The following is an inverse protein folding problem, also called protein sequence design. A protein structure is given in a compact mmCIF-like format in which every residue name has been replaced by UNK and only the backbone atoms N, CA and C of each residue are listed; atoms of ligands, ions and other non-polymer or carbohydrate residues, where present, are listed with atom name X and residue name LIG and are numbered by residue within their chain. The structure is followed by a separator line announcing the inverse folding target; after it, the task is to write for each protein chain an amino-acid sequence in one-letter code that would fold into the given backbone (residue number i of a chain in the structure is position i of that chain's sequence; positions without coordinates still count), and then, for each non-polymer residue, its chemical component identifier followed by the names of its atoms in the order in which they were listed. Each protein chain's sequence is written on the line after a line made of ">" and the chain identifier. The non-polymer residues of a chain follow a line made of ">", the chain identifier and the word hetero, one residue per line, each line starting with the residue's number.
data_IF_680496421189
#
_entry.id   IF_680496421189
#
_cell.length_a   1.000
_cell.length_b   1.000
_cell.length_c   1.000
_cell.angle_alpha   90.00
_cell.angle_beta   90.00
_cell.angle_gamma   90.00
#
_symmetry.space_group_name_H-M   'P 1'
#
loop_
_entity.id
_entity.type
_entity.pdbx_description
1 polymer ?
#
# COMPACT_ATOMS: atom_id res chain seq x y z
N UNK A 1 16.82 4.50 -30.72
CA UNK A 1 15.78 5.35 -29.66
C UNK A 1 16.19 6.29 -29.37
N UNK A 2 15.48 7.10 -29.56
CA UNK A 2 15.82 8.64 -28.80
C UNK A 2 15.28 8.42 -27.26
N UNK A 3 15.81 8.78 -26.08
CA UNK A 3 15.96 8.15 -24.27
C UNK A 3 14.40 9.13 -24.36
N UNK A 4 13.56 7.73 -23.97
CA UNK A 4 12.33 8.35 -23.72
C UNK A 4 12.63 9.20 -22.23
N UNK A 5 11.47 10.76 -22.32
CA UNK A 5 11.27 11.32 -21.56
C UNK A 5 11.00 11.16 -20.05
N UNK A 6 11.63 11.82 -18.87
CA UNK A 6 10.85 10.97 -17.63
C UNK A 6 9.39 11.63 -17.47
N UNK A 7 8.39 10.64 -17.21
CA UNK A 7 7.06 11.00 -16.76
C UNK A 7 6.43 10.29 -15.44
N UNK A 8 5.43 11.31 -14.87
CA UNK A 8 4.61 10.50 -13.84
C UNK A 8 3.87 9.62 -14.36
N UNK A 9 3.14 9.14 -13.94
CA UNK A 9 2.06 8.09 -14.29
C UNK A 9 1.71 8.69 -12.58
N UNK A 10 -0.10 9.55 -12.15
CA UNK A 10 -0.63 9.23 -11.44
C UNK A 10 -1.96 8.29 -11.37
N UNK A 11 -1.85 7.62 -10.51
CA UNK A 11 -3.08 7.16 -10.25
C UNK A 11 -3.34 6.86 -9.12
N UNK A 12 -5.47 6.01 -9.03
CA UNK A 12 -5.78 5.52 -8.10
C UNK A 12 -6.63 4.46 -8.39
N UNK A 13 -6.81 3.46 -7.14
CA UNK A 13 -7.52 2.31 -7.61
C UNK A 13 -9.35 2.62 -6.80
N UNK A 14 -10.17 1.98 -7.31
CA UNK A 14 -11.73 1.73 -6.36
C UNK A 14 -12.00 0.40 -6.11
N UNK A 15 -11.55 -0.59 -5.11
CA UNK A 15 -11.42 -1.76 -4.54
C UNK A 15 -13.04 -2.09 -3.76
N UNK A 16 -13.34 -3.17 -4.25
CA UNK A 16 -14.25 -3.95 -3.26
C UNK A 16 -14.25 -4.37 -1.66
N UNK A 17 -12.88 -3.73 -1.54
CA UNK A 17 -12.88 -4.22 0.11
C UNK A 17 -11.46 -3.42 0.43
N UNK A 18 -11.22 -3.23 1.82
CA UNK A 18 -9.76 -3.24 1.91
C UNK A 18 -8.47 -4.20 2.18
N UNK A 19 -8.48 -5.55 1.98
CA UNK A 19 -7.24 -6.51 1.84
C UNK A 19 -6.92 -6.61 0.42
N UNK A 20 -5.88 -6.09 0.10
CA UNK A 20 -5.16 -5.76 -0.94
C UNK A 20 -4.97 -7.29 -1.88
N UNK A 21 -4.86 -8.43 -1.02
CA UNK A 21 -4.51 -9.75 -1.54
C UNK A 21 -5.98 -10.69 -2.47
N UNK A 22 -7.11 -10.20 -0.61
CA UNK A 22 -8.45 -10.81 -0.81
C UNK A 22 -9.51 -10.35 -1.45
N UNK A 23 -9.65 -8.93 -1.53
CA UNK A 23 -10.53 -8.42 -2.35
C UNK A 23 -10.16 -7.48 -3.50
N UNK A 24 -10.98 -7.55 -4.47
CA UNK A 24 -10.87 -7.13 -6.08
C UNK A 24 -11.01 -5.92 -6.12
N UNK A 25 -10.45 -5.29 -7.11
CA UNK A 25 -10.46 -3.93 -7.84
C UNK A 25 -11.92 -3.87 -8.08
N UNK A 26 -12.19 -2.56 -8.33
CA UNK A 26 -13.23 -1.88 -8.92
C UNK A 26 -13.01 -1.29 -10.10
N UNK A 27 -11.92 -0.09 -9.77
CA UNK A 27 -12.01 0.55 -11.08
C UNK A 27 -10.32 1.03 -10.72
N UNK A 28 -9.84 1.50 -12.00
CA UNK A 28 -9.02 1.92 -12.12
C UNK A 28 -9.12 3.49 -13.04
N UNK A 29 -8.27 4.71 -12.14
CA UNK A 29 -7.53 5.28 -13.17
C UNK A 29 -6.96 5.75 -13.25
N UNK A 30 -5.76 6.10 -14.44
CA UNK A 30 -4.45 6.71 -14.52
C UNK A 30 -4.34 8.32 -15.67
N UNK A 31 -3.21 9.25 -14.82
CA UNK A 31 -3.47 10.48 -15.56
C UNK A 31 -1.31 10.31 -15.71
N UNK A 32 -1.12 10.07 -17.17
CA UNK A 32 0.57 10.40 -17.56
C UNK A 32 0.37 11.56 -17.63
N UNK A 33 1.78 12.42 -17.00
CA UNK A 33 1.99 13.74 -17.01
C UNK A 33 3.66 14.12 -17.74
N UNK A 34 4.08 15.12 -17.80
CA UNK A 34 5.63 15.97 -17.84
C UNK A 34 5.80 16.09 -16.32
N UNK A 35 7.42 16.27 -16.23
CA UNK A 35 7.94 16.84 -15.53
C UNK A 35 7.36 17.97 -14.65
N UNK A 36 6.29 18.90 -15.53
CA UNK A 36 6.07 20.72 -15.15
C UNK A 36 4.76 19.81 -15.02
N UNK A 37 4.27 18.26 -14.81
CA UNK A 37 2.85 18.26 -14.60
C UNK A 37 1.58 18.72 -15.28
N UNK A 38 2.03 18.98 -16.66
CA UNK A 38 0.98 19.01 -17.55
C UNK A 38 1.05 17.64 -18.23
N UNK A 39 -0.54 17.20 -18.59
CA UNK A 39 -1.10 15.82 -19.04
C UNK A 39 -0.54 15.41 -19.98
N UNK A 40 0.11 14.22 -20.32
CA UNK A 40 0.85 13.68 -21.70
C UNK A 40 -0.31 12.48 -22.25
N UNK A 41 -1.17 12.73 -23.18
CA UNK A 41 -2.31 12.17 -23.43
C UNK A 41 -3.31 11.72 -22.83
N UNK A 42 -4.27 11.06 -22.92
CA UNK A 42 -5.69 11.22 -22.41
C UNK A 42 -5.78 10.43 -20.92
N UNK A 43 -6.54 10.92 -20.25
CA UNK A 43 -7.08 9.72 -18.98
C UNK A 43 -7.49 8.57 -19.35
N UNK A 44 -6.78 7.91 -18.51
CA UNK A 44 -7.50 6.17 -18.57
C UNK A 44 -8.16 5.49 -17.55
N UNK A 45 -9.39 5.63 -17.59
CA UNK A 45 -10.36 4.81 -16.46
C UNK A 45 -10.85 3.65 -17.42
N UNK A 46 -11.14 2.49 -16.63
CA UNK A 46 -11.57 1.45 -16.83
C UNK A 46 -12.07 0.25 -15.36
N UNK A 47 -13.24 -0.26 -15.58
CA UNK A 47 -13.45 -0.71 -14.47
C UNK A 47 -12.50 -2.46 -14.62
N UNK A 48 -13.18 -3.57 -13.68
CA UNK A 48 -12.78 -5.18 -13.21
C UNK A 48 -14.05 -5.81 -13.07
N UNK A 49 -14.14 -6.50 -13.73
CA UNK A 49 -15.49 -7.34 -13.60
C UNK A 49 -14.78 -8.74 -12.50
N UNK A 50 -15.87 -8.75 -11.52
CA UNK A 50 -15.49 -9.93 -10.37
C UNK A 50 -15.61 -11.06 -10.58
N UNK A 51 -14.79 -12.04 -10.43
CA UNK A 51 -15.17 -13.77 -10.85
C UNK A 51 -16.20 -13.86 -9.59
N UNK A 52 -16.83 -15.62 -10.46
CA UNK A 52 -17.79 -15.64 -9.81
C UNK A 52 -17.88 -16.64 -8.24
N UNK A 53 -16.30 -15.96 -7.80
CA UNK A 53 -16.39 -17.12 -6.30
C UNK A 53 -15.58 -15.69 -4.46
N UNK A 54 -16.44 -14.63 -5.16
CA UNK A 54 -15.84 -13.23 -4.36
C UNK A 54 -17.02 -12.23 -4.22
N UNK A 55 -17.55 -12.52 -2.79
CA UNK A 55 -18.63 -10.88 -2.39
C UNK A 55 -18.03 -9.91 -1.87
N UNK A 56 -18.44 -8.57 -2.47
CA UNK A 56 -17.31 -7.51 -1.87
C UNK A 56 -17.79 -7.06 -0.69
N UNK A 57 -16.71 -5.83 -0.24
CA UNK A 57 -17.25 -5.34 1.41
C UNK A 57 -18.58 -4.68 0.93
N UNK A 58 -19.69 -4.42 2.09
CA UNK A 58 -20.59 -3.39 1.49
C UNK A 58 -20.38 -2.20 1.84
N UNK A 59 -19.52 -1.94 3.09
CA UNK A 59 -18.88 -0.33 2.73
C UNK A 59 -17.83 -0.16 1.80
N UNK A 60 -17.40 -0.78 1.49
CA UNK A 60 -16.82 -0.34 0.40
C UNK A 60 -17.54 0.19 -1.02
N UNK A 61 -18.79 -0.61 -1.32
CA UNK A 61 -19.65 -0.34 -2.14
C UNK A 61 -20.00 1.23 -1.80
N UNK A 62 -20.07 1.14 -0.86
CA UNK A 62 -20.97 2.62 -0.32
C UNK A 62 -20.05 4.12 -0.40
N UNK A 63 -18.65 3.28 -0.02
CA UNK A 63 -17.87 4.85 0.16
C UNK A 63 -17.67 5.00 -2.18
N UNK A 64 -17.39 3.73 -2.31
CA UNK A 64 -16.80 3.96 -4.18
C UNK A 64 -18.07 4.22 -4.73
N UNK A 65 -19.39 4.04 -4.52
CA UNK A 65 -20.67 3.81 -5.25
C UNK A 65 -20.50 2.72 -6.43
N UNK A 66 -19.48 1.84 -6.39
CA UNK A 66 -20.04 1.26 -7.89
C UNK A 66 -19.87 -0.04 -6.93
N UNK A 67 -21.30 -0.88 -8.27
CA UNK A 67 -21.96 -1.93 -7.38
C UNK A 67 -20.94 -3.34 -8.51
N UNK A 68 -21.27 -4.13 -8.45
CA UNK A 68 -20.79 -5.43 -8.67
C UNK A 68 -21.55 -5.10 -10.39
N UNK A 69 -22.71 -4.85 -10.22
CA UNK A 69 -23.43 -5.23 -11.36
C UNK A 69 -22.30 -3.56 -12.19
N UNK A 70 -22.38 -3.09 -11.75
CA UNK A 70 -21.87 -1.81 -12.67
C UNK A 70 -20.35 -2.26 -12.87
N UNK A 71 -19.65 -3.26 -12.33
CA UNK A 71 -17.87 -3.32 -12.69
C UNK A 71 -18.46 -4.44 -13.77
N UNK A 72 -19.08 -5.42 -13.22
CA UNK A 72 -19.42 -6.53 -14.62
C UNK A 72 -19.70 -6.14 -16.24
N UNK A 73 -20.94 -5.09 -15.75
CA UNK A 73 -21.18 -4.91 -16.98
C UNK A 73 -20.56 -4.14 -17.91
N UNK A 74 -19.69 -3.30 -17.32
CA UNK A 74 -18.70 -2.26 -18.08
C UNK A 74 -17.45 -2.33 -17.92
N UNK A 75 -17.06 -3.06 -17.14
CA UNK A 75 -15.48 -3.43 -16.56
C UNK A 75 -14.90 -5.24 -17.83
N UNK A 76 -13.57 -5.70 -17.87
CA UNK A 76 -12.80 -6.12 -18.89
C UNK A 76 -12.77 -7.10 -17.48
N UNK A 77 -12.39 -8.92 -17.82
CA UNK A 77 -11.86 -9.70 -17.21
C UNK A 77 -10.11 -9.43 -16.21
N UNK A 78 -9.85 -9.85 -15.46
CA UNK A 78 -9.34 -9.14 -14.54
C UNK A 78 -7.65 -9.31 -15.34
N UNK A 79 -7.63 -10.81 -15.85
CA UNK A 79 -6.27 -10.48 -16.97
C UNK A 79 -6.12 -9.30 -17.91
N UNK A 80 -7.29 -8.99 -18.19
CA UNK A 80 -6.93 -7.60 -19.44
C UNK A 80 -6.72 -6.43 -18.53
N UNK A 81 -7.63 -6.22 -17.37
CA UNK A 81 -7.43 -5.46 -16.44
C UNK A 81 -5.81 -5.01 -16.13
N UNK A 82 -5.27 -6.25 -15.51
CA UNK A 82 -3.84 -5.96 -15.20
C UNK A 82 -2.73 -6.27 -16.41
N UNK A 83 -3.16 -6.30 -17.64
CA UNK A 83 -2.57 -6.09 -19.14
C UNK A 83 -2.50 -4.39 -19.51
N UNK A 84 -3.59 -4.25 -19.05
CA UNK A 84 -3.57 -2.41 -19.26
C UNK A 84 -2.93 -1.67 -18.31
N UNK A 85 -2.81 -2.05 -17.09
CA UNK A 85 -2.04 -1.58 -15.81
C UNK A 85 -0.60 -2.08 -16.30
N UNK A 86 -0.15 -2.74 -16.37
CA UNK A 86 0.93 -3.21 -17.27
C UNK A 86 1.91 -3.26 -17.95
N UNK A 87 0.87 -2.32 -19.40
CA UNK A 87 1.48 -1.65 -20.08
C UNK A 87 1.63 -0.47 -19.74
N UNK A 88 0.52 0.74 -19.21
CA UNK A 88 1.05 1.87 -18.66
C UNK A 88 2.70 2.27 -17.41
N UNK A 89 2.22 1.26 -16.70
CA UNK A 89 3.21 1.16 -15.32
C UNK A 89 4.66 0.83 -15.93
N UNK A 90 4.51 -0.05 -16.73
CA UNK A 90 5.99 -0.57 -17.53
C UNK A 90 6.41 0.28 -18.58
N UNK A 91 6.26 1.28 -19.41
CA UNK A 91 6.70 2.53 -19.94
C UNK A 91 7.67 3.18 -19.37
N UNK A 92 9.01 2.66 -20.03
CA UNK A 92 10.53 3.52 -19.63
C UNK A 92 10.20 4.93 -19.14
N UNK A 93 11.20 5.11 -17.84
CA UNK A 93 11.11 6.13 -17.20
C UNK A 93 10.00 6.70 -16.60
N UNK A 94 9.20 6.12 -16.34
CA UNK A 94 7.76 6.31 -15.44
C UNK A 94 8.13 6.23 -14.19
N UNK A 95 7.40 7.49 -13.33
CA UNK A 95 6.98 7.57 -11.91
C UNK A 95 6.01 6.86 -11.50
N UNK A 96 5.72 6.46 -11.13
CA UNK A 96 4.31 6.11 -10.84
C UNK A 96 3.98 6.49 -9.65
N UNK A 97 2.91 6.87 -9.19
CA UNK A 97 2.65 7.79 -7.75
C UNK A 97 1.38 7.60 -7.63
N UNK A 98 0.17 7.77 -6.28
CA UNK A 98 -0.89 8.69 -6.05
C UNK A 98 -0.76 9.23 -4.66
N UNK A 99 -2.11 8.96 -3.72
CA UNK A 99 -1.65 9.16 -2.63
C UNK A 99 -1.90 8.18 -1.68
N UNK A 100 -1.25 7.65 -0.63
CA UNK A 100 -1.15 6.44 0.02
C UNK A 100 -0.93 4.94 -0.86
N UNK A 101 -0.61 5.24 -1.90
CA UNK A 101 -0.19 4.08 -3.07
C UNK A 101 0.72 3.04 -2.49
N UNK A 102 2.14 3.23 -1.63
CA UNK A 102 2.81 2.42 -1.10
C UNK A 102 2.39 1.46 -0.68
N UNK A 103 1.30 1.58 0.35
CA UNK A 103 0.86 1.40 1.15
C UNK A 103 -0.79 0.32 1.43
N UNK A 104 -1.27 0.84 0.00
CA UNK A 104 -2.44 0.10 -0.47
C UNK A 104 -2.11 0.12 -2.20
N UNK A 105 -2.95 0.58 -2.91
CA UNK A 105 -2.46 0.03 -4.23
C UNK A 105 -1.09 0.01 -4.93
N UNK A 106 -0.07 0.17 -4.81
CA UNK A 106 1.05 -1.10 -4.89
C UNK A 106 0.84 -1.75 -4.38
N UNK A 107 -0.03 -2.29 -3.55
CA UNK A 107 -0.16 -3.56 -2.82
C UNK A 107 -1.22 -4.28 -3.79
N UNK A 108 -2.26 -3.62 -4.15
CA UNK A 108 -3.23 -4.18 -5.35
C UNK A 108 -2.59 -4.63 -6.70
N UNK A 109 -1.79 -3.76 -7.08
CA UNK A 109 -1.49 -3.81 -8.37
C UNK A 109 -0.61 -4.78 -8.32
N UNK A 110 0.24 -5.38 -7.02
CA UNK A 110 1.34 -6.47 -7.17
C UNK A 110 0.56 -7.61 -6.76
N UNK A 111 -0.77 -7.72 -6.26
CA UNK A 111 -1.54 -9.12 -6.24
C UNK A 111 -2.20 -9.07 -6.93
N UNK A 112 -2.77 -7.74 -7.68
CA UNK A 112 -3.49 -8.45 -9.42
C UNK A 112 -2.11 -8.89 -10.21
N UNK A 113 -0.85 -8.41 -10.32
CA UNK A 113 -0.18 -9.10 -11.28
C UNK A 113 0.05 -10.17 -11.01
N UNK A 114 0.23 -10.91 -9.57
CA UNK A 114 0.52 -12.41 -9.19
C UNK A 114 -0.56 -12.83 -9.06
N UNK A 115 -1.51 -12.75 -9.52
CA UNK A 115 -2.95 -13.42 -9.87
C UNK A 115 -3.08 -13.27 -11.18
N UNK A 116 -2.08 -13.07 -12.05
CA UNK A 116 -2.21 -12.89 -13.86
C UNK A 116 -0.60 -12.43 -14.29
N UNK A 117 -0.02 -14.09 -13.67
CA UNK A 117 1.14 -13.94 -13.89
C UNK A 117 2.24 -12.94 -14.56
N UNK A 118 1.73 -11.77 -14.13
CA UNK A 118 2.24 -10.46 -14.12
C UNK A 118 3.40 -10.66 -13.52
N UNK A 119 4.86 -9.78 -13.66
CA UNK A 119 6.20 -10.11 -12.83
C UNK A 119 5.51 -8.84 -11.76
N UNK A 120 5.61 -8.91 -10.47
CA UNK A 120 4.45 -8.10 -9.09
C UNK A 120 5.60 -6.75 -8.93
N UNK A 121 7.05 -6.75 -9.09
CA UNK A 121 7.68 -5.96 -9.22
C UNK A 121 8.35 -5.04 -10.36
N UNK A 122 8.63 -6.01 -11.15
CA UNK A 122 9.43 -5.37 -12.09
C UNK A 122 9.45 -3.68 -12.65
N UNK A 123 7.66 -3.16 -12.61
CA UNK A 123 7.39 -1.98 -13.07
C UNK A 123 7.37 -0.98 -12.34
N UNK A 124 8.09 -1.14 -11.08
CA UNK A 124 8.38 0.04 -9.54
C UNK A 124 9.93 0.41 -10.05
N UNK A 125 10.84 -0.70 -10.63
CA UNK A 125 12.03 -0.33 -11.00
C UNK A 125 13.05 -0.34 -12.59
N UNK A 126 12.30 -1.12 -13.43
CA UNK A 126 12.88 -1.66 -14.58
C UNK A 126 12.82 -0.30 -15.40
N UNK A 127 13.80 -0.74 -16.36
CA UNK A 127 13.59 0.81 -17.51
C UNK A 127 13.67 2.16 -17.09
N UNK A 128 14.19 2.51 -15.65
CA UNK A 128 14.59 3.59 -15.31
C UNK A 128 13.39 3.95 -14.90
N UNK A 129 12.51 2.83 -14.39
CA UNK A 129 10.92 3.69 -13.81
C UNK A 129 11.73 3.67 -12.16
N UNK A 130 10.34 4.09 -11.60
CA UNK A 130 10.19 4.38 -9.89
C UNK A 130 9.41 4.93 -9.24
N UNK A 131 8.72 4.92 -8.54
CA UNK A 131 7.24 5.19 -7.56
C UNK A 131 7.81 5.81 -6.39
N UNK A 132 6.48 6.72 -6.19
CA UNK A 132 6.63 7.69 -5.37
C UNK A 132 5.37 7.50 -4.86
N UNK A 133 5.14 8.61 -3.44
CA UNK A 133 3.51 8.45 -2.72
C UNK A 133 3.41 10.29 -1.56
N UNK A 134 2.36 10.75 -2.04
CA UNK A 134 2.26 11.92 -2.00
C UNK A 134 2.05 12.01 -0.43
N UNK A 135 1.60 11.06 -0.07
CA UNK A 135 0.95 11.06 1.48
C UNK A 135 1.43 11.94 2.39
N UNK A 136 3.19 10.33 2.62
CA UNK A 136 4.32 11.25 3.12
C UNK A 136 5.22 12.25 2.69
N UNK A 137 5.07 12.85 1.84
CA UNK A 137 4.57 14.32 1.16
C UNK A 137 4.34 15.13 1.96
N UNK A 138 2.56 15.00 1.90
CA UNK A 138 2.28 16.04 2.76
C UNK A 138 2.40 16.22 4.45
N UNK A 139 2.56 14.84 4.71
CA UNK A 139 3.31 14.96 6.51
C UNK A 139 4.03 15.82 6.27
N UNK A 140 5.45 15.70 5.34
CA UNK A 140 6.37 16.08 5.68
C UNK A 140 6.45 17.59 5.37
N UNK A 141 5.69 18.07 4.33
CA UNK A 141 5.65 19.68 3.95
C UNK A 141 4.67 20.34 5.35
N UNK A 142 4.01 19.42 6.19
CA UNK A 142 3.21 19.90 7.18
C UNK A 142 4.18 20.10 8.62
N UNK A 143 5.18 18.93 8.43
CA UNK A 143 5.96 18.76 9.52
C UNK A 143 7.21 20.36 9.19
N UNK A 144 7.97 19.60 8.31
CA UNK A 144 9.27 20.82 8.12
C UNK A 144 8.95 22.34 7.70
N UNK A 145 8.08 22.32 6.95
CA UNK A 145 7.82 23.67 5.60
C UNK A 145 6.25 23.92 5.22
N UNK A 146 5.24 23.87 6.47
CA UNK A 146 4.20 24.30 6.34
C UNK A 146 3.76 25.65 5.73
N UNK A 147 4.54 26.34 6.07
CA UNK A 147 4.37 27.88 5.23
C UNK A 147 3.95 27.57 3.79
N UNK A 148 2.90 28.55 3.57
CA UNK A 148 1.89 28.83 2.05
C UNK A 148 1.17 27.42 1.89
N UNK A 149 0.41 26.77 2.68
CA UNK A 149 -0.47 25.67 2.32
C UNK A 149 -1.36 25.22 3.96
N UNK A 150 -2.58 25.37 3.31
CA UNK A 150 -3.63 25.70 4.44
C UNK A 150 -3.74 24.02 4.83
N UNK A 151 -3.58 23.89 6.33
CA UNK A 151 -3.41 22.34 7.26
C UNK A 151 -4.88 22.16 7.84
N UNK A 152 -5.97 21.55 7.31
CA UNK A 152 -7.13 20.91 7.97
C UNK A 152 -7.09 20.46 9.41
N UNK A 153 -7.67 20.58 10.30
CA UNK A 153 -7.89 19.92 11.26
C UNK A 153 -8.64 18.97 11.71
N UNK A 154 -8.71 17.56 12.13
CA UNK A 154 -9.34 16.86 12.26
C UNK A 154 -10.92 17.14 13.42
N UNK A 155 -11.74 16.06 13.73
CA UNK A 155 -12.59 16.17 15.00
C UNK A 155 -12.01 16.35 16.69
N UNK A 156 -10.31 15.94 16.47
CA UNK A 156 -9.96 15.94 17.63
C UNK A 156 -8.83 16.85 17.57
N UNK A 157 -8.53 17.53 16.64
CA UNK A 157 -7.99 19.17 16.85
C UNK A 157 -6.43 18.94 16.19
N UNK A 158 -6.19 17.63 15.48
CA UNK A 158 -5.23 17.33 14.88
C UNK A 158 -4.92 17.24 13.26
N UNK A 159 -3.77 17.70 12.65
CA UNK A 159 -3.76 17.66 11.36
C UNK A 159 -4.40 16.60 10.69
N UNK A 160 -5.23 17.10 9.95
CA UNK A 160 -5.77 16.32 8.55
C UNK A 160 -5.09 15.71 7.35
N UNK A 161 -4.62 14.29 7.01
CA UNK A 161 -4.14 14.43 5.63
C UNK A 161 -5.18 13.55 5.05
N UNK A 162 -6.86 13.99 4.96
CA UNK A 162 -7.30 12.98 3.91
C UNK A 162 -7.52 13.96 2.50
N UNK A 163 -6.93 13.84 1.69
CA UNK A 163 -7.04 14.17 0.21
C UNK A 163 -8.40 15.26 0.46
N UNK A 164 -9.70 15.09 0.51
CA UNK A 164 -10.61 15.64 0.42
C UNK A 164 -10.66 16.29 1.59
N UNK A 165 -9.95 16.74 2.98
CA UNK A 165 -10.37 17.63 3.47
C UNK A 165 -8.72 18.82 2.97
N UNK A 166 -7.67 18.16 2.87
CA UNK A 166 -6.36 19.06 2.08
C UNK A 166 -7.09 19.94 0.97
N UNK A 167 -7.61 19.40 0.21
CA UNK A 167 -8.14 19.86 -1.32
C UNK A 167 -9.34 21.26 -1.50
N UNK A 168 -10.22 20.92 -0.30
CA UNK A 168 -11.04 21.82 0.21
C UNK A 168 -10.57 22.93 1.01
N UNK A 169 -9.50 22.32 2.04
CA UNK A 169 -8.64 23.28 2.64
C UNK A 169 -8.03 24.37 1.36
N UNK A 170 -7.66 24.11 0.78
CA UNK A 170 -6.86 24.86 0.22
C UNK A 170 -7.35 24.84 -1.55
N UNK A 171 -8.90 25.57 -1.84
CA UNK A 171 -9.44 26.09 -3.02
C UNK A 171 -9.37 25.09 -4.22
N UNK A 172 -9.01 23.56 -4.07
CA UNK A 172 -8.69 23.06 -5.43
C UNK A 172 -9.73 22.07 -5.44
N UNK A 173 -10.58 22.22 -6.60
CA UNK A 173 -11.51 21.67 -6.81
C UNK A 173 -11.52 19.67 -6.29
N UNK A 174 -12.48 19.37 -5.94
CA UNK A 174 -12.58 17.79 -6.17
C UNK A 174 -14.19 17.58 -6.25
N UNK A 175 -14.57 17.60 -7.21
CA UNK A 175 -15.82 17.00 -7.75
C UNK A 175 -16.89 15.87 -6.93
N UNK A 176 -16.27 14.86 -7.05
CA UNK A 176 -16.81 13.86 -6.15
C UNK A 176 -15.35 13.11 -5.53
N UNK A 177 -15.19 12.71 -4.15
CA UNK A 177 -14.39 11.58 -3.68
C UNK A 177 -14.74 10.81 -3.69
N UNK A 178 -13.79 9.86 -4.18
CA UNK A 178 -14.19 8.58 -3.83
C UNK A 178 -14.45 7.79 -5.49
N UNK A 179 -14.11 9.01 -7.02
CA UNK A 179 -14.55 8.65 -7.88
C UNK A 179 -12.79 9.06 -8.13
N UNK A 180 -12.35 7.31 -8.87
CA UNK A 180 -10.90 6.91 -8.89
C UNK A 180 -10.19 8.30 -9.78
N UNK A 181 -10.92 9.02 -10.58
CA UNK A 181 -10.07 10.03 -11.78
C UNK A 181 -10.03 11.24 -11.03
N UNK A 182 -11.00 11.90 -10.52
CA UNK A 182 -11.17 12.81 -9.40
C UNK A 182 -10.13 12.73 -8.51
N UNK A 183 -9.77 11.60 -7.67
CA UNK A 183 -8.65 11.24 -6.26
C UNK A 183 -7.10 11.61 -7.23
N UNK A 184 -7.35 11.15 -8.48
CA UNK A 184 -5.90 11.34 -9.86
C UNK A 184 -5.64 12.90 -9.99
N UNK A 185 -6.46 13.43 -9.75
CA UNK A 185 -6.62 15.29 -10.38
C UNK A 185 -6.83 15.65 -8.65
N UNK A 186 -6.88 15.17 -8.37
CA UNK A 186 -6.54 15.84 -6.47
C UNK A 186 -5.13 16.01 -6.12
N UNK A 187 -4.79 14.44 -6.29
CA UNK A 187 -3.46 14.51 -6.03
C UNK A 187 -2.37 15.24 -6.84
N UNK A 188 -2.52 15.19 -8.19
CA UNK A 188 -2.08 16.25 -9.26
C UNK A 188 -1.96 17.12 -8.63
N UNK A 189 -3.03 17.99 -8.36
CA UNK A 189 -3.16 19.45 -7.83
C UNK A 189 -2.41 19.64 -6.41
N UNK A 190 -2.40 18.35 -5.38
CA UNK A 190 -1.89 18.53 -4.02
C UNK A 190 0.07 18.66 -4.73
N UNK A 191 0.58 17.93 -5.29
CA UNK A 191 1.51 17.68 -6.13
C UNK A 191 2.00 19.01 -6.72
N UNK A 192 1.50 19.59 -7.42
CA UNK A 192 1.79 21.38 -8.01
C UNK A 192 1.73 22.07 -6.64
N UNK A 193 0.89 22.09 -6.06
CA UNK A 193 0.99 22.95 -5.01
C UNK A 193 2.21 22.79 -3.71
N UNK A 194 2.67 21.37 -3.42
CA UNK A 194 4.07 21.39 -2.99
C UNK A 194 5.13 21.77 -3.92
N UNK A 195 5.13 21.89 -4.74
CA UNK A 195 6.01 22.16 -5.88
C UNK A 195 6.36 23.42 -5.76
N UNK A 196 5.49 24.09 -5.98
CA UNK A 196 5.34 25.78 -6.03
C UNK A 196 5.57 26.21 -4.49
N UNK A 197 4.44 26.26 -3.54
CA UNK A 197 4.76 26.51 -2.34
C UNK A 197 5.98 26.04 -1.25
N UNK A 198 6.76 24.85 -1.54
CA UNK A 198 7.87 24.28 -0.79
C UNK A 198 8.70 23.56 -2.24
N UNK A 199 9.14 24.24 -3.16
CA UNK A 199 10.22 23.63 -4.37
C UNK A 199 11.38 22.83 -3.90
N UNK A 200 12.14 23.19 -3.07
CA UNK A 200 13.07 22.53 -2.22
C UNK A 200 13.21 21.23 -1.30
N UNK A 201 11.89 21.57 -0.94
CA UNK A 201 11.40 20.32 -0.30
C UNK A 201 11.38 19.27 -1.37
N UNK A 202 10.29 19.79 -1.83
CA UNK A 202 9.77 18.70 -3.05
C UNK A 202 10.81 18.03 -3.94
N UNK A 203 11.86 18.82 -4.39
CA UNK A 203 12.93 18.05 -4.87
C UNK A 203 13.89 17.26 -4.05
N UNK A 204 14.05 17.47 -3.04
CA UNK A 204 14.82 16.78 -1.70
C UNK A 204 13.80 15.87 -1.75
N UNK A 205 12.80 15.52 -1.34
CA UNK A 205 11.70 14.31 -1.25
C UNK A 205 12.11 13.04 -2.38
N UNK A 206 11.43 14.24 -3.71
CA UNK A 206 11.32 13.33 -4.77
C UNK A 206 12.79 12.72 -5.07
N UNK A 207 14.39 13.19 -4.85
CA UNK A 207 15.35 12.63 -5.06
C UNK A 207 15.56 11.39 -4.16
N UNK A 208 15.19 11.45 -2.87
CA UNK A 208 15.18 10.42 -1.90
C UNK A 208 13.82 9.53 -1.75
N UNK A 209 13.44 9.23 -2.88
CA UNK A 209 12.64 8.50 -3.47
C UNK A 209 12.80 7.07 -3.88
N UNK A 210 14.10 7.53 -3.90
CA UNK A 210 15.31 6.63 -4.51
C UNK A 210 16.16 5.44 -3.41
N UNK A 211 15.88 4.24 -3.02
CA UNK A 211 16.94 3.47 -2.14
C UNK A 211 18.41 3.90 -2.22
N UNK A 212 18.99 4.32 -2.74
CA UNK A 212 20.45 4.44 -3.52
C UNK A 212 20.60 5.58 -2.25
N UNK A 213 19.82 6.73 -2.84
CA UNK A 213 19.87 8.28 -2.40
C UNK A 213 19.67 8.27 -0.76
N UNK A 214 18.47 7.40 -0.03
CA UNK A 214 18.47 7.06 1.54
C UNK A 214 19.40 6.35 1.82
N UNK A 215 19.69 5.59 1.36
CA UNK A 215 21.10 4.60 1.49
C UNK A 215 22.48 5.97 2.03
N UNK A 216 22.33 6.91 1.53
CA UNK A 216 23.60 7.84 1.60
C UNK A 216 23.42 8.92 3.19
N UNK A 217 22.08 8.86 3.33
CA UNK A 217 21.92 9.52 4.74
C UNK A 217 22.52 8.81 6.12
N UNK A 218 22.26 7.23 5.59
CA UNK A 218 22.32 6.38 6.42
C UNK A 218 23.61 6.37 7.28
N UNK A 219 23.94 6.20 8.72
CA UNK A 219 25.50 6.01 9.04
C UNK A 219 24.96 5.08 10.67
N UNK A 220 25.29 3.87 10.31
CA UNK A 220 25.04 2.72 11.53
C UNK A 220 25.93 2.91 12.54
N UNK A 221 27.00 3.08 12.07
CA UNK A 221 28.48 2.94 13.47
C UNK A 221 28.49 3.74 13.68
N UNK A 222 28.14 5.07 13.65
CA UNK A 222 27.96 6.37 14.30
C UNK A 222 26.67 6.91 14.95
N UNK A 223 25.51 6.11 14.53
CA UNK A 223 24.41 6.44 15.11
C UNK A 223 24.25 7.81 14.76
N UNK A 224 23.84 8.27 13.32
CA UNK A 224 23.64 9.70 12.94
C UNK A 224 22.18 9.67 13.12
N UNK A 225 21.92 10.96 13.81
CA UNK A 225 20.75 10.90 13.78
C UNK A 225 19.97 11.59 12.41
N UNK A 226 18.53 11.01 12.68
CA UNK A 226 17.68 11.70 11.15
C UNK A 226 16.45 12.32 11.48
N UNK A 227 15.91 13.14 11.01
CA UNK A 227 14.88 13.31 10.81
C UNK A 227 13.72 12.06 10.09
N UNK A 228 12.66 11.35 10.83
CA UNK A 228 12.16 10.44 10.38
C UNK A 228 10.38 10.85 10.12
N UNK A 229 9.71 11.00 9.17
CA UNK A 229 8.06 11.54 9.01
C UNK A 229 7.52 10.05 8.37
N UNK A 230 6.74 9.89 8.84
CA UNK A 230 5.76 8.56 8.87
C UNK A 230 4.41 8.49 9.79
N UNK A 231 3.45 8.15 9.58
CA UNK A 231 2.22 7.97 10.02
C UNK A 231 2.12 7.27 11.72
N UNK A 232 2.86 6.38 11.32
CA UNK A 232 2.99 5.51 12.43
C UNK A 232 3.68 6.41 13.75
N UNK A 233 3.86 7.55 13.71
CA UNK A 233 4.39 8.40 14.82
C UNK A 233 3.16 9.40 15.31
N UNK A 234 2.23 9.02 15.16
CA UNK A 234 0.91 10.08 15.19
C UNK A 234 0.81 11.26 14.90
N UNK A 235 -0.43 11.60 14.62
CA UNK A 235 -0.89 13.52 14.19
C UNK A 235 -0.50 13.87 15.55
N UNK A 236 -0.18 13.66 16.58
CA UNK A 236 -0.08 14.37 17.90
C UNK A 236 1.34 15.32 17.88
N UNK A 237 2.15 14.89 17.27
CA UNK A 237 3.39 15.15 16.67
C UNK A 237 4.11 15.49 15.47
N UNK A 238 2.81 15.26 14.43
CA UNK A 238 3.22 15.83 13.21
C UNK A 238 3.69 14.83 12.47
N UNK A 239 3.24 13.39 12.79
CA UNK A 239 3.82 12.26 12.03
C UNK A 239 5.46 12.33 12.28
N UNK A 240 6.10 12.81 13.65
CA UNK A 240 7.35 13.61 12.52
C UNK A 240 7.64 13.03 13.98
N UNK A 241 9.71 12.08 14.55
CA UNK A 241 10.27 12.05 15.23
C UNK A 241 12.01 12.46 14.69
N UNK A 242 12.69 12.55 15.62
CA UNK A 242 14.27 11.50 15.19
C UNK A 242 14.30 10.25 15.64
N UNK A 243 14.79 9.84 14.88
CA UNK A 243 15.78 8.63 15.05
C UNK A 243 16.89 8.70 14.61
N UNK A 244 17.07 6.89 15.35
CA UNK A 244 18.85 6.60 14.98
C UNK A 244 18.74 5.21 14.57
N UNK A 245 19.37 5.15 13.40
CA UNK A 245 19.83 3.76 12.83
C UNK A 245 20.94 2.50 13.60
N UNK A 246 19.90 1.48 14.21
CA UNK A 246 20.73 0.68 14.81
C UNK A 246 21.37 -0.40 14.43
N UNK A 247 20.82 -1.22 13.33
CA UNK A 247 21.20 -2.03 12.55
C UNK A 247 20.54 -2.03 11.16
N UNK A 248 20.91 -3.49 10.19
CA UNK A 248 20.00 -3.88 9.41
C UNK A 248 19.28 -4.75 9.70
N UNK A 249 17.67 -4.85 9.05
CA UNK A 249 17.30 -6.31 9.34
C UNK A 249 17.70 -7.94 8.95
N UNK A 250 18.22 -8.63 9.59
CA UNK A 250 18.54 -10.11 9.68
C UNK A 250 18.18 -10.63 7.95
N UNK A 251 16.92 -10.46 7.48
CA UNK A 251 16.26 -11.32 6.80
C UNK A 251 15.91 -9.90 5.47
N UNK A 252 15.33 -9.21 6.04
CA UNK A 252 14.66 -7.95 4.97
C UNK A 252 15.82 -6.76 4.73
N UNK A 253 16.26 -7.13 3.33
CA UNK A 253 17.59 -6.36 3.09
C UNK A 253 17.12 -5.14 2.76
N UNK A 254 15.69 -4.83 2.99
CA UNK A 254 15.30 -3.41 2.54
C UNK A 254 14.91 -2.63 4.09
N UNK A 255 14.80 -3.76 5.20
CA UNK A 255 14.04 -3.06 6.08
C UNK A 255 15.50 -2.63 7.27
N UNK A 256 15.62 -1.33 8.03
CA UNK A 256 16.15 -0.70 8.36
C UNK A 256 15.81 -0.65 10.02
N UNK A 257 16.54 -1.34 10.99
CA UNK A 257 15.83 -0.57 12.47
C UNK A 257 16.38 0.42 13.05
N UNK A 258 15.14 0.95 13.55
CA UNK A 258 15.46 2.20 14.15
C UNK A 258 14.82 2.35 15.39
N UNK A 259 15.78 2.94 16.20
CA UNK A 259 15.14 3.19 17.47
C UNK A 259 14.39 4.98 17.35
N UNK A 260 13.30 5.43 17.99
CA UNK A 260 12.33 6.33 18.09
C UNK A 260 13.34 7.15 19.05
N UNK A 261 13.87 8.31 19.17
CA UNK A 261 14.71 8.80 20.22
C UNK A 261 14.09 9.48 21.34
N UNK A 262 12.62 10.27 20.57
CA UNK A 262 11.67 10.49 21.52
C UNK A 262 10.67 9.85 22.54
N UNK A 263 11.14 8.30 22.34
CA UNK A 263 10.26 6.82 23.11
C UNK A 263 11.19 7.01 24.53
N UNK A 264 11.23 6.38 25.40
CA UNK A 264 11.58 5.79 26.41
C UNK A 264 12.64 4.34 25.91
N UNK A 265 14.05 4.23 26.51
CA UNK A 265 15.02 4.15 26.20
C UNK A 265 15.04 2.45 27.26
N UNK A 266 14.20 3.04 28.37
CA UNK A 266 14.48 1.93 29.21
C UNK A 266 14.10 0.47 29.02
N UNK A 267 13.13 0.34 28.13
CA UNK A 267 12.90 -1.04 27.93
C UNK A 267 14.13 -1.72 26.87
N UNK A 268 14.53 -1.05 25.92
CA UNK A 268 15.70 -1.45 25.11
C UNK A 268 17.15 -2.07 25.84
N UNK A 269 16.88 -1.11 27.02
CA UNK A 269 18.45 -1.29 28.07
C UNK A 269 18.25 -2.48 29.26
N UNK A 270 16.81 -2.88 29.76
CA UNK A 270 16.59 -3.47 30.56
C UNK A 270 15.97 -5.25 30.27
N UNK A 271 15.70 -5.20 28.88
CA UNK A 271 14.66 -6.36 28.65
C UNK A 271 15.46 -7.09 27.78
N UNK A 272 15.43 -8.25 27.98
CA UNK A 272 15.91 -9.43 26.85
C UNK A 272 15.48 -9.30 25.21
N UNK A 273 15.72 -10.04 24.35
CA UNK A 273 15.21 -10.01 23.25
C UNK A 273 13.66 -10.44 23.10
N UNK A 274 13.84 -11.22 23.86
CA UNK A 274 12.28 -12.05 23.67
C UNK A 274 11.02 -11.62 24.67
N UNK A 275 11.54 -10.68 25.83
CA UNK A 275 10.64 -9.74 26.44
C UNK A 275 10.28 -8.35 25.77
N UNK A 276 11.27 -8.13 24.67
CA UNK A 276 11.25 -6.68 23.66
C UNK A 276 10.54 -7.39 22.81
N UNK A 277 10.08 -8.53 22.18
CA UNK A 277 9.82 -8.74 20.75
C UNK A 277 8.17 -8.98 21.26
N UNK A 278 7.88 -9.38 22.54
CA UNK A 278 6.62 -9.93 23.34
C UNK A 278 6.12 -8.44 23.17
N UNK A 279 6.70 -7.61 23.76
CA UNK A 279 6.23 -6.44 24.16
C UNK A 279 5.76 -5.15 23.04
N UNK A 280 6.52 -5.34 21.63
CA UNK A 280 7.00 -4.84 20.48
C UNK A 280 5.72 -5.49 19.81
N UNK A 281 5.21 -6.05 19.96
CA UNK A 281 3.96 -7.07 19.38
C UNK A 281 2.35 -7.20 20.07
N UNK A 282 2.64 -6.87 21.50
CA UNK A 282 1.63 -6.36 22.36
C UNK A 282 0.33 -4.99 21.90
N UNK A 283 -0.38 -4.78 21.59
CA UNK A 283 -0.88 -3.65 21.31
C UNK A 283 -1.05 -2.80 22.37
N UNK A 284 -0.87 -1.62 22.11
CA UNK A 284 -0.66 -0.21 22.94
C UNK A 284 -1.85 -0.47 23.77
N UNK A 285 -2.76 -0.34 23.72
CA UNK A 285 -4.09 -0.67 24.31
C UNK A 285 -3.72 -1.87 25.52
N UNK A 286 -3.11 -2.99 25.15
CA UNK A 286 -2.77 -3.50 26.10
C UNK A 286 -2.11 -3.74 27.12
N UNK A 287 -0.93 -3.03 26.87
CA UNK A 287 0.63 -2.66 27.80
C UNK A 287 0.12 -1.34 29.10
N UNK A 288 -1.05 -1.47 29.32
CA UNK A 288 -1.21 -0.56 30.43
C UNK A 288 -0.19 0.53 30.38
N UNK A 289 0.36 0.59 31.72
CA UNK A 289 0.82 1.77 31.92
C UNK A 289 2.75 1.48 31.67
N UNK A 290 2.55 0.12 30.87
CA UNK A 290 4.28 -0.30 30.26
C UNK A 290 4.65 0.80 29.37
N UNK A 291 6.18 0.85 29.51
CA UNK A 291 6.44 2.20 27.64
C UNK A 291 6.55 0.94 26.35
N UNK A 292 6.25 1.30 25.77
CA UNK A 292 6.27 0.66 24.47
C UNK A 292 7.56 0.67 24.04
N UNK A 293 8.11 -0.18 23.30
CA UNK A 293 9.49 -0.52 22.73
C UNK A 293 9.71 0.13 21.75
N UNK A 294 10.37 1.41 22.06
CA UNK A 294 10.97 2.57 21.02
C UNK A 294 10.96 2.20 19.43
N UNK A 295 10.90 1.11 19.07
CA UNK A 295 11.80 0.36 17.65
C UNK A 295 10.68 0.93 16.45
N UNK A 296 11.53 0.56 15.36
CA UNK A 296 10.59 0.90 14.22
C UNK A 296 11.21 0.30 12.65
N UNK A 297 10.82 -0.25 11.91
CA UNK A 297 11.32 -0.71 10.95
C UNK A 297 11.24 0.21 9.30
N UNK A 298 12.13 0.84 9.46
CA UNK A 298 12.55 1.81 7.90
C UNK A 298 12.27 1.00 6.41
N UNK A 299 11.28 0.57 5.79
CA UNK A 299 11.75 0.02 4.81
C UNK A 299 12.25 0.94 3.83
N UNK A 300 13.11 1.07 3.17
CA UNK A 300 14.45 1.88 2.22
C UNK A 300 13.36 1.77 0.72
N UNK A 301 12.82 0.79 0.22
CA UNK A 301 12.21 0.46 -0.93
C UNK A 301 10.78 1.08 -0.75
N UNK A 302 10.21 1.52 0.48
CA UNK A 302 8.69 2.32 0.60
C UNK A 302 8.80 3.49 0.77
N UNK A 303 9.39 4.46 0.09
CA UNK A 303 9.73 6.06 -0.17
C UNK A 303 9.75 6.42 1.01
N UNK A 304 10.73 6.19 2.17
CA UNK A 304 10.39 6.51 3.78
C UNK A 304 10.64 8.15 3.90
N UNK A 305 9.82 9.10 4.45
CA UNK A 305 10.93 10.25 4.34
C UNK A 305 11.81 10.02 5.57
N UNK A 306 13.31 10.25 5.33
CA UNK A 306 14.25 10.48 5.75
C UNK A 306 15.15 11.63 5.25
N UNK A 307 15.50 12.75 6.64
CA UNK A 307 15.95 13.68 6.13
C UNK A 307 17.30 13.98 7.40
N UNK A 308 18.35 14.48 7.13
CA UNK A 308 19.55 15.08 8.10
C UNK A 308 18.66 15.59 9.09
N UNK A 309 18.83 15.59 10.10
CA UNK A 309 18.74 16.02 11.77
C UNK A 309 18.38 17.48 11.92
N UNK A 310 19.05 18.33 11.20
CA UNK A 310 19.04 19.53 11.52
C UNK A 310 17.81 20.07 10.30
N UNK A 311 17.45 19.54 9.56
CA UNK A 311 16.04 19.72 8.46
C UNK A 311 14.93 19.66 9.50
N UNK A 312 15.02 19.42 10.47
CA UNK A 312 13.80 19.71 11.82
C UNK A 312 14.07 20.55 12.50
N UNK A 313 14.07 22.17 12.65
CA UNK A 313 14.73 23.25 12.93
C UNK A 313 13.83 23.65 14.40
N UNK A 314 14.64 24.19 15.73
CA UNK A 314 14.16 24.23 16.91
C UNK A 314 12.84 24.73 16.62
N UNK A 315 11.88 25.58 16.22
CA UNK A 315 10.97 26.23 16.11
C UNK A 315 9.90 25.35 15.73
N UNK A 316 10.30 24.11 14.74
CA UNK A 316 9.68 23.09 14.10
C UNK A 316 9.06 22.28 15.02
N UNK A 317 10.28 21.84 15.92
CA UNK A 317 10.34 20.68 16.89
C UNK A 317 9.18 21.22 17.93
N UNK A 318 9.39 22.65 18.38
CA UNK A 318 8.44 23.12 19.56
C UNK A 318 7.02 23.47 18.73
N UNK A 319 6.71 23.34 17.59
CA UNK A 319 5.35 23.63 16.86
C UNK A 319 4.42 22.18 17.42
N UNK A 320 5.95 21.04 17.08
CA UNK A 320 5.46 19.69 17.00
C UNK A 320 5.37 18.92 18.11
N UNK A 321 5.86 19.26 19.30
CA UNK A 321 5.74 19.04 20.72
C UNK A 321 6.67 17.70 20.63
N UNK A 322 8.26 18.33 19.88
CA UNK A 322 9.07 17.33 19.89
C UNK A 322 10.52 17.68 21.01
N UNK A 323 10.61 17.38 21.84
CA UNK A 323 11.86 17.54 22.77
C UNK A 323 13.08 16.68 22.24
N UNK A 324 13.63 17.88 21.95
CA UNK A 324 15.14 17.63 20.96
C UNK A 324 16.26 17.41 21.61
N UNK A 325 16.31 17.64 23.26
CA UNK A 325 16.99 17.82 24.19
C UNK A 325 16.83 16.31 25.04
N UNK A 326 15.76 16.02 25.24
CA UNK A 326 15.49 14.64 25.46
C UNK A 326 16.54 13.17 24.73
N UNK A 327 15.64 13.97 23.34
CA UNK A 327 16.30 13.21 22.67
C UNK A 327 17.93 12.76 21.89
N UNK A 328 18.29 14.01 22.20
CA UNK A 328 20.36 14.07 22.22
C UNK A 328 20.22 13.56 23.08
N UNK A 329 19.87 13.42 24.48
CA UNK A 329 20.29 12.50 25.99
C UNK A 329 19.86 10.77 25.89
N UNK A 330 18.93 10.70 24.92
CA UNK A 330 18.57 9.36 24.57
C UNK A 330 19.52 9.15 23.81
N UNK A 331 19.64 9.71 22.37
CA UNK A 331 21.57 9.01 21.21
C UNK A 331 22.32 8.87 22.70
N UNK A 332 22.74 10.13 23.20
CA UNK A 332 24.24 9.83 24.18
C UNK A 332 23.96 8.88 25.06
N UNK A 333 23.00 8.25 25.27
CA UNK A 333 23.05 6.67 26.21
C UNK A 333 22.92 5.91 25.73
N UNK A 334 22.08 5.55 24.44
CA UNK A 334 22.37 4.47 23.25
C UNK A 334 23.87 4.50 22.58
N UNK A 335 24.43 5.53 22.97
CA UNK A 335 25.83 4.97 22.02
C UNK A 335 26.86 4.82 23.39
N UNK A 336 26.41 4.57 24.49
CA UNK A 336 27.19 4.29 25.79
C UNK A 336 26.62 2.21 25.55
N UNK A 337 25.50 2.29 24.98
CA UNK A 337 24.79 0.87 25.33
C UNK A 337 25.13 0.10 24.19
N UNK A 338 26.13 -0.37 23.72
CA UNK A 338 26.40 -1.06 22.14
C UNK A 338 25.82 -2.44 22.10
N UNK A 339 25.52 -3.01 23.04
CA UNK A 339 24.77 -4.51 23.30
C UNK A 339 23.60 -4.04 22.46
N UNK A 340 23.07 -2.67 22.59
CA UNK A 340 21.04 -2.64 22.47
C UNK A 340 21.32 -2.84 20.79
N UNK A 341 22.22 -2.73 20.25
CA UNK A 341 22.15 -3.58 18.59
C UNK A 341 22.07 -4.87 18.27
N UNK A 342 23.12 -5.58 19.11
CA UNK A 342 23.06 -7.25 19.21
C UNK A 342 21.54 -7.72 19.50
N UNK A 343 21.17 -6.99 20.87
CA UNK A 343 19.74 -7.03 21.20
C UNK A 343 18.65 -6.91 20.11
N UNK A 344 18.84 -5.87 19.62
CA UNK A 344 17.70 -5.61 18.69
C UNK A 344 17.93 -6.22 16.98
N UNK A 345 19.49 -6.99 16.87
CA UNK A 345 18.87 -8.06 15.63
C UNK A 345 18.14 -9.51 15.97
N UNK A 346 18.95 -9.58 17.58
CA UNK A 346 18.39 -10.89 17.67
C UNK A 346 16.97 -10.97 17.39
N UNK A 347 16.11 -9.86 18.47
CA UNK A 347 14.70 -9.74 18.17
C UNK A 347 14.07 -9.93 17.27
N UNK A 348 14.15 -9.33 15.83
CA UNK A 348 14.28 -9.43 14.54
C UNK A 348 14.74 -10.92 13.85
N UNK A 349 15.78 -11.37 14.51
CA UNK A 349 16.28 -12.99 13.51
C UNK A 349 15.84 -13.96 14.58
N UNK A 350 14.90 -13.91 15.86
CA UNK A 350 14.06 -15.08 15.98
C UNK A 350 12.50 -15.01 16.11
N UNK A 351 12.35 -13.65 15.47
CA UNK A 351 10.89 -13.79 15.34
C UNK A 351 10.34 -14.92 14.84
N UNK A 352 9.17 -15.34 15.42
CA UNK A 352 8.15 -17.05 15.21
C UNK A 352 8.03 -16.62 13.91
N UNK A 353 8.37 -17.50 12.96
CA UNK A 353 7.51 -17.69 11.82
C UNK A 353 5.92 -17.32 11.84
N UNK A 354 5.70 -16.29 10.75
CA UNK A 354 4.14 -16.29 10.33
C UNK A 354 3.94 -17.36 9.67
N UNK A 355 2.50 -18.01 10.59
CA UNK A 355 1.62 -19.04 10.07
C UNK A 355 1.13 -18.75 8.42
N UNK A 356 1.51 -19.49 7.04
CA UNK A 356 1.23 -19.04 6.20
C UNK A 356 -0.18 -19.10 5.79
N UNK A 357 -0.81 -18.23 5.05
CA UNK A 357 -2.31 -19.00 4.73
C UNK A 357 -2.55 -19.73 3.60
N UNK A 358 -3.60 -20.59 4.18
CA UNK A 358 -3.29 -21.68 2.62
C UNK A 358 -4.14 -21.13 1.28
N UNK A 359 -4.74 -20.30 1.41
CA UNK A 359 -5.12 -19.70 0.35
C UNK A 359 -4.03 -19.08 -0.01
N UNK A 360 -3.75 -19.05 -1.64
CA UNK A 360 -2.62 -18.56 -2.80
C UNK A 360 -2.82 -17.44 -3.14
N UNK A 361 -3.83 -16.86 -3.16
CA UNK A 361 -3.85 -15.55 -3.45
C UNK A 361 -3.22 -14.52 -2.68
N UNK A 362 -3.24 -15.23 -0.78
CA UNK A 362 -2.71 -14.47 0.08
C UNK A 362 -1.07 -15.13 0.27
N UNK A 363 -0.55 -16.04 -1.03
CA UNK A 363 0.85 -16.19 -0.60
C UNK A 363 1.97 -15.26 -1.45
N UNK A 364 1.56 -14.15 -1.84
CA UNK A 364 2.78 -13.13 -3.02
C UNK A 364 3.87 -13.24 -1.93
N UNK A 365 3.84 -12.68 -0.63
CA UNK A 365 5.09 -12.88 0.15
C UNK A 365 5.89 -13.93 1.03
N UNK A 366 5.47 -15.41 0.19
CA UNK A 366 5.93 -16.33 1.17
C UNK A 366 7.48 -16.89 -0.02
N UNK A 367 7.80 -16.17 -0.83
CA UNK A 367 9.09 -15.65 -1.74
C UNK A 367 8.90 -15.63 -3.30
N UNK A 368 10.00 -15.08 -3.35
CA UNK A 368 10.35 -15.02 -4.89
C UNK A 368 10.52 -16.17 -5.73
N UNK A 369 9.78 -16.00 -6.87
CA UNK A 369 9.66 -17.03 -7.77
C UNK A 369 11.16 -17.22 -8.73
N UNK A 370 11.50 -18.19 -8.58
CA UNK A 370 12.81 -18.61 -9.71
C UNK A 370 12.92 -17.61 -11.10
N UNK A 371 13.96 -17.85 -11.64
CA UNK A 371 14.00 -17.41 -13.07
C UNK A 371 13.63 -18.39 -14.13
N UNK A 372 13.47 -19.83 -13.83
CA UNK A 372 13.38 -20.64 -14.50
C UNK A 372 11.53 -20.71 -14.28
N UNK A 373 10.74 -20.26 -13.35
CA UNK A 373 9.45 -20.15 -12.93
C UNK A 373 8.99 -19.05 -13.89
N UNK A 374 9.36 -17.60 -13.82
CA UNK A 374 9.20 -16.93 -14.09
C UNK A 374 9.10 -16.56 -16.02
N UNK A 375 10.45 -17.48 -16.76
CA UNK A 375 10.23 -17.61 -17.72
C UNK A 375 9.02 -18.72 -18.41
N UNK A 376 8.93 -19.74 -17.43
CA UNK A 376 7.14 -20.60 -17.51
C UNK A 376 6.14 -20.01 -17.53
N UNK A 377 6.10 -18.96 -16.34
CA UNK A 377 4.80 -17.95 -16.24
C UNK A 377 4.75 -16.65 -17.68
N UNK A 378 5.70 -16.18 -18.23
CA UNK A 378 5.75 -15.67 -19.41
C UNK A 378 4.96 -16.33 -20.36
N UNK A 379 5.77 -18.09 -20.66
CA UNK A 379 5.10 -18.68 -21.47
C UNK A 379 3.46 -18.88 -21.55
N UNK A 380 3.06 -19.27 -20.07
CA UNK A 380 1.33 -19.02 -20.14
C UNK A 380 0.79 -17.88 -20.09
N UNK A 381 1.29 -16.69 -20.15
CA UNK A 381 0.67 -15.25 -20.48
C UNK A 381 0.24 -15.20 -21.95
N UNK A 382 1.69 -15.70 -22.50
CA UNK A 382 1.59 -15.60 -24.06
C UNK A 382 0.86 -16.68 -24.59
N UNK A 383 0.40 -17.30 -24.09
CA UNK A 383 -0.35 -18.78 -24.99
C UNK A 383 -1.78 -18.17 -24.66
N UNK A 384 -2.15 -19.10 -25.96
CA UNK A 384 -4.01 -18.60 -25.86
C UNK A 384 -4.69 -18.90 -24.90
N UNK A 385 -5.78 -18.87 -24.19
CA UNK A 385 -6.51 -19.62 -23.45
C UNK A 385 -6.69 -20.57 -23.43
N UNK A 386 -7.10 -21.32 -24.64
CA UNK A 386 -7.67 -22.30 -25.40
C UNK A 386 -6.28 -23.52 -25.70
N UNK A 387 -4.95 -23.34 -25.31
CA UNK A 387 -4.14 -24.37 -25.47
C UNK A 387 -3.49 -24.28 -23.78
N UNK A 388 -3.74 -23.48 -22.78
CA UNK A 388 -3.26 -23.53 -21.40
C UNK A 388 -3.53 -24.91 -21.56
N UNK A 389 -4.53 -25.80 -21.31
CA UNK A 389 -4.54 -27.36 -20.46
C UNK A 389 -3.36 -27.87 -20.84
N UNK A 390 -3.02 -27.60 -22.32
CA UNK A 390 -2.16 -28.35 -22.92
C UNK A 390 -0.73 -28.26 -23.05
N UNK A 391 -0.61 -26.93 -22.19
CA UNK A 391 0.94 -26.95 -22.46
C UNK A 391 1.65 -27.50 -21.08
N UNK A 392 2.79 -28.71 -21.49
CA UNK A 392 3.45 -29.53 -20.45
C UNK A 392 4.90 -28.36 -20.03
N UNK A 393 4.44 -27.82 -18.58
CA UNK A 393 5.11 -26.82 -17.69
C UNK A 393 5.29 -27.60 -16.44
N UNK A 394 6.75 -27.83 -16.48
CA UNK A 394 6.94 -28.10 -14.77
C UNK A 394 7.21 -26.90 -14.01
N UNK A 395 6.83 -26.36 -12.54
CA UNK A 395 6.81 -25.49 -11.84
C UNK A 395 7.90 -25.97 -10.84
N UNK A 396 8.92 -25.44 -10.25
CA UNK A 396 9.51 -25.72 -9.01
C UNK A 396 8.23 -24.97 -7.90
N UNK A 397 7.60 -23.46 -8.40
CA UNK A 397 7.27 -23.22 -7.02
C UNK A 397 5.68 -23.93 -6.98
N UNK A 398 5.15 -24.31 -6.03
CA UNK A 398 4.10 -24.91 -5.82
C UNK A 398 2.29 -23.98 -5.94
N UNK A 399 2.79 -22.84 -5.91
CA UNK A 399 1.92 -21.73 -5.82
C UNK A 399 1.54 -21.63 -7.55
N UNK A 400 2.39 -21.82 -8.03
CA UNK A 400 2.05 -21.52 -9.69
C UNK A 400 0.77 -22.38 -10.15
N UNK A 401 0.82 -24.15 -9.73
CA UNK A 401 -0.52 -24.98 -10.12
C UNK A 401 -1.51 -24.44 -10.07
N UNK A 402 -1.57 -23.63 -8.70
CA UNK A 402 -2.79 -23.04 -7.61
C UNK A 402 -3.20 -22.12 -8.07
N UNK A 403 -2.78 -21.03 -8.77
CA UNK A 403 -2.56 -20.13 -9.69
C UNK A 403 -2.79 -20.30 -10.64
N UNK A 404 -2.72 -21.25 -11.54
CA UNK A 404 -2.94 -21.24 -12.79
C UNK A 404 -4.42 -21.97 -13.17
N UNK A 405 -4.74 -22.46 -12.31
CA UNK A 405 -6.08 -23.18 -12.10
C UNK A 405 -7.47 -22.19 -11.85
N UNK A 406 -6.75 -20.96 -10.64
CA UNK A 406 -7.63 -20.05 -10.47
C UNK A 406 -7.65 -19.33 -11.42
N UNK A 407 -6.54 -18.63 -12.38
CA UNK A 407 -6.56 -17.71 -13.31
C UNK A 407 -7.15 -18.21 -14.45
N UNK A 408 -6.86 -19.23 -14.59
CA UNK A 408 -8.19 -20.06 -15.63
C UNK A 408 -9.59 -20.18 -15.84
N UNK A 409 -9.39 -20.70 -14.22
CA UNK A 409 -11.28 -20.46 -13.72
C UNK A 409 -12.10 -19.50 -13.94
N UNK A 410 -11.46 -18.38 -13.34
CA UNK A 410 -11.90 -16.58 -13.05
C UNK A 410 -11.64 -15.92 -14.66
N UNK A 411 -10.92 -16.29 -15.26
CA UNK A 411 -10.71 -15.51 -16.67
C UNK A 411 -11.00 -16.27 -17.88
N UNK A 412 -11.29 -17.12 -17.87
CA UNK A 412 -11.69 -18.17 -18.92
C UNK A 412 -12.45 -19.44 -18.80
N UNK A 413 -13.35 -19.29 -18.16
CA UNK A 413 -14.09 -20.24 -17.68
C UNK A 413 -14.75 -21.66 -18.35
N UNK A 414 -15.13 -20.86 -19.65
CA UNK A 414 -15.53 -21.73 -20.96
C UNK A 414 -13.89 -22.41 -21.47
N UNK A 415 -13.06 -22.19 -20.59
CA UNK A 415 -11.63 -23.32 -21.34
C UNK A 415 -12.06 -24.34 -20.27
N UNK A 416 -12.15 -24.61 -18.73
CA UNK A 416 -12.57 -25.85 -17.98
C UNK A 416 -13.24 -27.34 -18.85
N UNK A 417 -12.79 -28.03 -18.10
CA UNK A 417 -13.48 -29.42 -18.35
C UNK A 417 -14.36 -30.07 -17.56
N UNK A 418 -14.96 -31.15 -17.46
CA UNK A 418 -16.25 -31.26 -16.42
C UNK A 418 -15.04 -31.57 -15.32
N UNK A 419 -14.10 -31.82 -15.03
CA UNK A 419 -13.54 -32.47 -13.81
C UNK A 419 -13.05 -30.64 -13.37
N UNK A 420 -12.34 -30.04 -13.68
CA UNK A 420 -12.44 -28.26 -13.57
C UNK A 420 -13.08 -27.92 -13.38
N UNK A 421 -14.39 -27.99 -13.89
CA UNK A 421 -15.61 -27.20 -13.57
C UNK A 421 -15.86 -28.11 -12.31
N UNK A 422 -15.97 -29.20 -11.91
CA UNK A 422 -16.86 -29.81 -10.70
C UNK A 422 -15.60 -29.61 -9.70
N UNK A 423 -14.24 -28.94 -9.66
CA UNK A 423 -13.69 -28.72 -8.92
C UNK A 423 -13.81 -26.94 -8.65
N UNK A 424 -13.71 -26.08 -9.31
CA UNK A 424 -14.27 -24.95 -9.55
C UNK A 424 -15.81 -24.45 -8.44
N UNK A 425 -16.59 -25.11 -9.12
CA UNK A 425 -17.88 -25.30 -8.42
C UNK A 425 -17.54 -25.34 -6.54
N UNK A 426 -16.95 -26.74 -6.05
CA UNK A 426 -16.45 -27.20 -4.85
C UNK A 426 -15.46 -25.63 -4.37
N UNK A 427 -13.86 -25.04 -5.13
CA UNK A 427 -13.71 -23.53 -4.24
C UNK A 427 -14.86 -22.76 -4.09
N UNK A 428 -15.90 -22.54 -4.75
CA UNK A 428 -17.15 -21.49 -4.95
C UNK A 428 -17.65 -21.71 -3.82
N UNK A 429 -18.38 -22.86 -3.13
CA UNK A 429 -18.93 -23.52 -2.47
C UNK A 429 -17.71 -23.44 -0.67
N UNK A 430 -17.13 -23.64 -1.13
CA UNK A 430 -16.20 -23.15 -0.15
C UNK A 430 -15.63 -21.59 -0.06
N UNK A 431 -15.88 -20.86 -0.52
CA UNK A 431 -15.48 -19.62 -0.36
C UNK A 431 -16.61 -18.95 -0.13
N UNK A 432 -17.83 -18.97 -0.79
CA UNK A 432 -19.20 -18.65 -0.15
C UNK A 432 -19.81 -19.55 0.38
N UNK A 433 -19.24 -20.29 1.63
CA UNK A 433 -19.92 -21.43 2.34
C UNK A 433 -21.27 -20.43 3.51
N UNK A 434 -22.31 -20.94 3.55
CA UNK A 434 -22.93 -20.93 4.93
C UNK A 434 -22.96 -19.78 5.55
N UNK A 435 -21.84 -19.77 5.68
CA UNK A 435 -21.19 -18.84 7.67
C UNK A 435 -20.93 -17.48 6.75
N UNK A 436 -20.53 -17.27 5.55
CA UNK A 436 -19.97 -15.98 5.16
C UNK A 436 -21.48 -15.72 4.49
N UNK A 437 -21.39 -16.43 3.89
CA UNK A 437 -23.04 -15.73 3.28
C UNK A 437 -23.80 -15.01 4.36
N UNK A 438 -24.46 -15.69 5.67
CA UNK A 438 -25.17 -15.48 6.37
C UNK A 438 -24.45 -14.08 6.98
N UNK A 439 -23.24 -14.10 7.44
CA UNK A 439 -22.60 -12.88 7.94
C UNK A 439 -22.66 -11.33 6.79
N UNK A 440 -22.58 -11.80 5.73
CA UNK A 440 -22.68 -10.44 4.64
C UNK A 440 -23.96 -9.96 4.60
N UNK A 441 -24.65 -11.35 4.67
CA UNK A 441 -26.68 -10.83 4.67
C UNK A 441 -26.92 -9.84 5.69
N UNK A 442 -26.44 -10.36 6.98
CA UNK A 442 -26.74 -9.64 8.36
C UNK A 442 -25.61 -8.36 8.37
N UNK A 443 -24.49 -8.29 7.92
CA UNK A 443 -24.15 -7.05 7.69
C UNK A 443 -25.26 -6.13 6.41
N UNK A 444 -25.00 -6.79 5.73
CA UNK A 444 -26.33 -5.80 4.69
C UNK A 444 -27.57 -5.37 5.33
N UNK A 445 -28.07 -6.33 6.34
CA UNK A 445 -29.55 -5.97 7.23
C UNK A 445 -29.13 -4.56 8.69
N UNK A 446 -27.78 -4.76 8.97
CA UNK A 446 -27.06 -3.59 9.82
C UNK A 446 -27.02 -2.78 9.36
N UNK A 447 -26.36 -2.48 8.11
CA UNK A 447 -25.78 -0.82 7.03
C UNK A 447 -27.54 -0.35 6.54
N UNK A 448 -28.66 -1.42 6.13
CA UNK A 448 -30.05 -0.83 5.81
C UNK A 448 -30.46 0.20 6.73
N UNK A 449 -30.40 -0.38 8.27
CA UNK A 449 -31.21 0.15 9.34
C UNK A 449 -30.56 1.46 9.95
N UNK A 450 -28.86 1.31 9.58
CA UNK A 450 -28.34 2.43 9.65
C UNK A 450 -28.37 3.93 9.04
N UNK A 451 -28.34 3.51 7.62
CA UNK A 451 -28.96 4.30 6.47
C UNK A 451 -30.16 4.03 5.81
N UNK A 452 -31.42 3.93 6.01
CA UNK A 452 -32.84 4.23 6.05
C UNK A 452 -32.99 5.56 5.61
N UNK A 453 -32.48 6.72 5.92
CA UNK A 453 -32.40 7.90 5.37
C UNK A 453 -32.10 8.43 3.78
N UNK A 454 -31.01 7.15 3.26
CA UNK A 454 -29.78 7.47 2.66
C UNK A 454 -30.92 6.80 1.08
N UNK A 455 -31.57 7.40 -0.08
CA UNK A 455 -32.05 6.78 -0.84
C UNK A 455 -30.45 5.92 -1.88
N UNK A 456 -29.58 6.35 -1.91
CA UNK A 456 -28.46 5.78 -2.89
C UNK A 456 -27.73 4.58 -1.98
N UNK A 457 -27.23 4.88 -0.66
CA UNK A 457 -27.23 3.94 -0.19
C UNK A 457 -27.90 2.44 -0.08
N UNK A 458 -29.07 2.82 0.22
CA UNK A 458 -30.36 1.83 0.33
C UNK A 458 -30.32 0.95 -1.34
N UNK A 459 -30.00 1.69 -2.03
CA UNK A 459 -30.14 1.08 -3.69
C UNK A 459 -28.62 0.39 -4.09
N UNK A 460 -27.72 0.68 -3.38
CA UNK A 460 -26.64 -0.07 -3.18
C UNK A 460 -26.59 -1.05 -2.66
N UNK A 461 -27.13 -1.37 -1.06
CA UNK A 461 -27.54 -2.52 -0.32
C UNK A 461 -27.99 -3.40 -0.81
N UNK A 462 -29.16 -2.84 -1.75
CA UNK A 462 -30.35 -3.50 -2.58
C UNK A 462 -29.82 -4.54 -3.63
N UNK A 463 -28.64 -3.81 -4.37
CA UNK A 463 -27.97 -4.26 -5.55
C UNK A 463 -26.80 -5.44 -4.88
N UNK A 464 -26.53 -4.99 -3.66
CA UNK A 464 -25.53 -5.82 -3.67
C UNK A 464 -26.28 -7.38 -2.95
N UNK A 465 -27.38 -7.52 -2.18
CA UNK A 465 -28.19 -8.41 -1.89
C UNK A 465 -28.72 -9.34 -3.27
N UNK A 466 -28.88 -9.05 -4.21
CA UNK A 466 -29.08 -9.14 -5.55
C UNK A 466 -28.18 -9.93 -6.33
N UNK A 467 -26.88 -9.19 -5.88
CA UNK A 467 -25.78 -9.88 -6.74
C UNK A 467 -25.56 -11.44 -5.65
N UNK A 468 -25.78 -11.19 -4.52
CA UNK A 468 -25.57 -12.35 -3.55
C UNK A 468 -26.62 -13.49 -3.70
N UNK A 469 -27.59 -13.10 -4.08
CA UNK A 469 -28.81 -14.25 -4.43
C UNK A 469 -28.49 -14.82 -5.76
N UNK A 470 -27.67 -14.11 -7.02
CA UNK A 470 -27.45 -14.92 -8.12
C UNK A 470 -26.16 -15.53 -8.16
N UNK A 471 -25.27 -15.27 -7.21
CA UNK A 471 -24.27 -15.63 -7.00
C UNK A 471 -23.82 -17.34 -6.36
N UNK A 472 -25.17 -17.60 -5.41
CA UNK A 472 -25.41 -18.73 -4.16
C UNK A 472 -26.45 -19.79 -5.34
N UNK A 473 -27.17 -19.19 -6.47
CA UNK A 473 -28.17 -19.61 -7.17
C UNK A 473 -27.43 -20.66 -8.12
#
# INVERSE_FOLDING_TARGET
>A
MPASEFTFLFHDYETFGKSPSLDRPAQFAGLRTDKAFNAVGEPQVFYCQLADDYLPQPEAVMITGITPQVANARGVPEVEFAQRIHALFSEPQTCVIGYNNVRFDDEVTRNIFYRNFIDPYGWSWQNGNSRWDLLDVMRACYALRPEGIVWPENDDGFPSFKLEHLTQANGVAHEQAHDAMSDVYATLAMAKLVQEKQPKLFEFLFTHRNKQKLMTLIDIPQMKPLVHVSGMFGAARGNTSWIVPLAWHPDNKNALIVADLAGDMTPLLTLSPDELRERLYTRHSDLGDLPAVPIKLVHINKCPVLAPANTLRPEDAERLGIDRQHCLANLALLRQHAEVRENVVTLFAEAEPFTPSEDVDAQLYDGFFSDADRAGMNILRQTPPQNLPALDLTFEDKRIAKLLFRYRARNFPGTLDDKEQQRWLQHRREQLNAERVQAFLLELESLASLHEGDAEKMAQLKALYLYAQELVS
#
